data_IF_785963561756
#
_entry.id   IF_785963561756
#
_cell.length_a   1.000
_cell.length_b   1.000
_cell.length_c   1.000
_cell.angle_alpha   90.00
_cell.angle_beta   90.00
_cell.angle_gamma   90.00
#
_symmetry.space_group_name_H-M   'P 1'
#
loop_
_entity.id
_entity.type
_entity.pdbx_description
1 polymer ?
#
# COMPACT_ATOMS: atom_id res chain seq x y z
N UNK A 1 -11.27 19.30 -2.11
CA UNK A 1 -12.60 19.20 -2.78
C UNK A 1 -12.30 17.18 -3.15
N UNK A 2 -13.75 16.91 -2.56
CA UNK A 2 -13.52 14.81 -2.38
C UNK A 2 -15.30 14.87 -2.67
N UNK A 3 -16.29 15.75 -2.88
CA UNK A 3 -17.55 15.63 -3.04
C UNK A 3 -18.18 15.09 -3.97
N UNK A 4 -17.68 15.54 -5.09
CA UNK A 4 -17.53 14.61 -6.28
C UNK A 4 -17.26 13.21 -6.88
N UNK A 5 -15.93 13.31 -6.16
CA UNK A 5 -15.62 11.68 -6.36
C UNK A 5 -16.04 10.62 -5.91
N UNK A 6 -16.02 9.40 -7.12
CA UNK A 6 -16.34 8.31 -6.37
C UNK A 6 -15.95 7.56 -5.16
N UNK A 7 -17.24 7.39 -4.41
CA UNK A 7 -17.11 6.67 -3.09
C UNK A 7 -16.04 5.78 -3.21
N UNK A 8 -15.80 4.89 -3.92
CA UNK A 8 -15.10 3.19 -4.14
C UNK A 8 -13.79 3.74 -5.15
N UNK A 9 -13.47 4.83 -5.21
CA UNK A 9 -12.12 5.25 -5.42
C UNK A 9 -11.57 5.82 -3.95
N UNK A 10 -12.39 6.44 -3.86
CA UNK A 10 -11.89 7.37 -2.39
C UNK A 10 -11.88 6.72 -0.51
N UNK A 11 -12.52 5.26 -0.57
CA UNK A 11 -12.90 4.86 1.02
C UNK A 11 -12.35 3.49 0.48
N UNK A 12 -10.94 3.50 1.68
CA UNK A 12 -10.14 2.03 1.16
C UNK A 12 -10.65 1.01 2.50
N UNK A 13 -11.75 1.43 3.29
CA UNK A 13 -12.75 1.11 4.05
C UNK A 13 -12.97 1.59 5.66
N UNK A 14 -13.20 0.97 6.80
CA UNK A 14 -13.42 1.79 7.86
C UNK A 14 -12.32 2.17 8.58
N UNK A 15 -11.23 1.30 8.27
CA UNK A 15 -9.91 2.39 8.72
C UNK A 15 -9.14 3.12 7.71
N UNK A 16 -9.45 3.02 6.78
CA UNK A 16 -8.64 3.49 5.20
C UNK A 16 -7.97 2.89 4.88
N UNK A 17 -7.58 2.02 5.12
CA UNK A 17 -6.34 0.94 5.21
C UNK A 17 -6.41 -0.64 4.17
N UNK A 18 -7.92 -1.36 4.25
CA UNK A 18 -8.00 -2.60 4.45
C UNK A 18 -8.64 -2.90 2.81
N UNK A 19 -8.58 -2.04 1.83
CA UNK A 19 -7.72 -2.04 0.68
C UNK A 19 -6.66 -2.44 0.70
N UNK A 20 -5.62 -1.64 0.63
CA UNK A 20 -4.35 -1.89 0.72
C UNK A 20 -3.92 -3.27 1.55
N UNK A 21 -4.29 -3.42 2.71
CA UNK A 21 -3.78 -4.59 3.43
C UNK A 21 -4.23 -5.68 2.77
N UNK A 22 -5.37 -5.66 2.01
CA UNK A 22 -5.53 -7.13 1.74
C UNK A 22 -4.95 -6.92 0.02
N UNK A 23 -4.42 -5.97 -1.14
CA UNK A 23 -3.51 -6.30 -1.97
C UNK A 23 -2.29 -6.76 -1.22
N UNK A 24 -1.61 -6.45 -0.17
CA UNK A 24 -0.35 -6.95 0.37
C UNK A 24 -0.48 -8.24 0.55
N UNK A 25 -1.93 -8.99 1.23
CA UNK A 25 -2.09 -10.29 1.49
C UNK A 25 -2.28 -10.79 0.16
N UNK A 26 -2.75 -10.29 -0.44
CA UNK A 26 -3.49 -11.40 -1.51
C UNK A 26 -1.93 -11.13 -2.90
N UNK A 27 -1.69 -10.15 -3.23
CA UNK A 27 -0.44 -10.58 -3.97
C UNK A 27 0.86 -10.80 -3.36
N UNK A 28 1.07 -11.85 -2.39
CA UNK A 28 2.00 -12.65 -2.38
C UNK A 28 1.92 -13.82 -3.37
N UNK A 29 0.63 -14.23 -3.67
CA UNK A 29 0.61 -15.52 -3.93
C UNK A 29 0.56 -14.92 -6.08
N UNK A 30 0.27 -13.85 -5.94
CA UNK A 30 0.48 -13.51 -7.53
C UNK A 30 2.30 -12.79 -7.88
N UNK A 31 2.44 -12.14 -7.35
CA UNK A 31 4.31 -12.05 -7.63
C UNK A 31 4.94 -13.03 -7.80
N UNK A 32 6.15 -12.85 -9.41
CA UNK A 32 6.76 -13.72 -9.73
C UNK A 32 7.61 -13.88 -8.38
N UNK A 33 8.85 -14.27 -8.66
CA UNK A 33 10.01 -14.40 -7.48
C UNK A 33 10.78 -13.22 -7.87
N UNK A 34 11.02 -12.40 -6.91
CA UNK A 34 11.63 -10.87 -6.92
C UNK A 34 11.07 -9.87 -7.09
N UNK A 35 9.36 -10.48 -7.39
CA UNK A 35 8.64 -9.33 -8.06
C UNK A 35 8.70 -8.41 -6.87
N UNK A 36 8.00 -7.40 -7.50
CA UNK A 36 7.77 -5.83 -6.71
C UNK A 36 6.01 -5.19 -6.99
N UNK A 37 5.97 -4.98 -5.81
CA UNK A 37 4.57 -4.12 -5.96
C UNK A 37 4.53 -2.71 -5.16
N UNK A 38 4.42 -1.72 -5.58
CA UNK A 38 4.35 -0.43 -5.75
C UNK A 38 3.03 -0.07 -4.78
N UNK A 39 2.95 0.76 -4.25
CA UNK A 39 1.50 1.31 -3.69
C UNK A 39 1.73 2.57 -3.00
N UNK A 40 0.60 3.50 -3.22
CA UNK A 40 0.59 4.61 -3.20
C UNK A 40 -0.24 4.69 -2.05
N UNK A 41 0.18 5.45 -0.56
CA UNK A 41 0.04 5.49 1.13
C UNK A 41 -0.38 6.55 1.28
N UNK A 42 -1.19 6.87 1.78
CA UNK A 42 -1.00 7.90 3.10
C UNK A 42 -0.66 7.73 4.72
N UNK A 43 0.34 8.90 4.92
CA UNK A 43 1.12 8.35 6.21
C UNK A 43 -0.21 8.09 7.42
N UNK A 44 -1.20 8.79 7.33
CA UNK A 44 -2.20 8.28 8.20
C UNK A 44 -2.68 6.39 8.41
N UNK A 45 -2.31 6.51 7.10
CA UNK A 45 -3.00 4.64 7.34
C UNK A 45 -1.68 3.90 7.59
N UNK A 46 -0.70 4.51 8.03
CA UNK A 46 0.47 3.82 8.98
C UNK A 46 0.04 3.36 10.43
N UNK A 47 0.64 1.93 10.62
CA UNK A 47 1.56 1.10 9.97
C UNK A 47 0.38 0.03 9.42
N UNK A 48 0.73 -0.77 8.53
CA UNK A 48 0.18 -1.69 7.79
C UNK A 48 0.64 -2.99 8.49
N UNK A 49 -0.01 -3.94 8.12
CA UNK A 49 0.20 -5.67 8.49
C UNK A 49 0.57 -5.83 7.40
N UNK A 50 2.32 -5.83 6.97
CA UNK A 50 3.09 -6.37 5.65
C UNK A 50 3.43 -8.11 6.64
N UNK A 51 3.15 -8.77 5.53
CA UNK A 51 3.53 -9.73 5.39
C UNK A 51 4.93 -10.24 5.45
N UNK A 52 5.70 -11.48 6.54
CA UNK A 52 7.10 -11.13 6.55
C UNK A 52 7.64 -11.97 5.76
N UNK A 53 7.05 -12.37 4.36
CA UNK A 53 7.87 -12.61 3.01
C UNK A 53 8.21 -11.42 1.99
N UNK A 54 7.74 -10.81 2.49
CA UNK A 54 7.85 -9.03 1.77
C UNK A 54 9.07 -8.42 2.98
N UNK A 55 10.14 -7.76 1.78
CA UNK A 55 11.08 -6.73 2.24
C UNK A 55 10.24 -5.54 2.42
N UNK A 56 10.36 -4.25 2.66
CA UNK A 56 9.83 -3.12 2.33
C UNK A 56 10.46 -1.81 2.42
N UNK A 57 9.80 -0.67 1.63
CA UNK A 57 10.68 0.53 2.10
C UNK A 57 9.40 1.32 1.98
N UNK A 58 9.58 3.07 2.54
CA UNK A 58 8.23 3.69 2.26
C UNK A 58 9.46 5.07 1.42
N UNK A 59 9.35 5.38 0.69
CA UNK A 59 9.46 6.75 -0.11
C UNK A 59 8.91 7.61 0.39
N UNK A 60 9.47 9.04 -0.07
CA UNK A 60 8.42 10.51 0.30
C UNK A 60 8.41 10.84 -0.87
N UNK A 61 7.46 11.44 -1.39
CA UNK A 61 7.13 12.57 -2.53
C UNK A 61 8.12 14.18 -2.37
N UNK A 62 8.66 14.65 -3.40
CA UNK A 62 8.80 15.81 -3.07
C UNK A 62 8.53 16.80 -1.95
N UNK A 63 7.43 16.87 -1.38
CA UNK A 63 6.93 17.73 -0.50
C UNK A 63 6.99 17.07 0.98
N UNK A 64 8.35 15.78 0.94
CA UNK A 64 8.72 15.43 2.28
C UNK A 64 7.68 14.73 2.77
N UNK A 65 6.95 14.06 2.25
CA UNK A 65 5.98 12.89 2.80
C UNK A 65 5.48 11.78 2.36
N UNK A 66 5.57 10.53 3.04
CA UNK A 66 5.43 9.00 2.93
C UNK A 66 4.40 9.03 2.18
N UNK A 67 4.72 8.56 0.73
CA UNK A 67 3.72 7.96 0.23
C UNK A 67 3.42 6.93 -0.50
N UNK A 68 5.67 6.10 -1.01
CA UNK A 68 5.16 5.17 -1.62
C UNK A 68 5.58 4.31 -1.14
N UNK A 69 4.95 3.21 -0.72
CA UNK A 69 5.16 1.94 -0.07
C UNK A 69 5.78 1.12 -1.25
N UNK A 70 6.59 0.43 -1.18
CA UNK A 70 7.81 -0.76 -2.40
C UNK A 70 7.79 -1.69 -1.17
N UNK A 71 7.14 -2.80 -1.43
CA UNK A 71 7.07 -4.09 -0.89
C UNK A 71 8.20 -5.05 -2.40
N UNK A 72 9.07 -5.82 -1.65
CA UNK A 72 9.84 -6.85 -2.99
C UNK A 72 9.59 -8.17 -2.21
N UNK A 73 9.04 -9.53 -3.01
CA UNK A 73 9.20 -10.37 -2.40
C UNK A 73 10.20 -11.48 -1.91
N UNK A 74 10.55 -11.24 -0.35
CA UNK A 74 11.80 -12.15 -0.30
C UNK A 74 11.39 -13.56 -0.67
N UNK A 75 12.90 -14.63 -1.18
CA UNK A 75 12.67 -15.25 -1.79
C UNK A 75 11.91 -16.75 -1.70
#
# INVERSE_FOLDING_TARGET
EVRYEPKNALFGGKKGKEIIERIIHEGKDMLKREGKMVIEIDPANLPLNIPPCFSYEIRKDPAGKERILILRRKE
#
